data_IF_197590265271
#
_entry.id   IF_197590265271
#
_cell.length_a   1.000
_cell.length_b   1.000
_cell.length_c   1.000
_cell.angle_alpha   90.00
_cell.angle_beta   90.00
_cell.angle_gamma   90.00
#
_symmetry.space_group_name_H-M   'P 1'
#
loop_
_entity.id
_entity.type
_entity.pdbx_description
1 polymer ?
#
# COMPACT_ATOMS: atom_id res chain seq x y z
N UNK A 1 3.89 -31.63 -17.11
CA UNK A 1 4.58 -31.43 -16.23
C UNK A 1 4.55 -29.44 -15.31
N UNK A 2 4.28 -30.05 -14.31
CA UNK A 2 3.74 -28.10 -13.75
C UNK A 2 4.93 -28.13 -13.55
N UNK A 3 5.89 -26.98 -14.29
CA UNK A 3 6.86 -26.55 -13.41
C UNK A 3 6.67 -25.25 -12.10
N UNK A 4 7.59 -25.79 -10.91
CA UNK A 4 7.03 -24.62 -9.93
C UNK A 4 8.22 -23.95 -9.55
N UNK A 5 7.46 -22.70 -9.75
CA UNK A 5 8.20 -21.54 -10.08
C UNK A 5 8.37 -20.77 -8.41
N UNK A 6 7.45 -20.76 -7.24
CA UNK A 6 7.46 -20.05 -6.22
C UNK A 6 7.57 -21.50 -5.22
N UNK A 7 8.99 -21.79 -4.46
CA UNK A 7 9.60 -22.10 -3.36
C UNK A 7 10.84 -21.87 -3.54
N UNK A 8 10.99 -20.43 -2.59
CA UNK A 8 11.74 -20.00 -1.45
C UNK A 8 11.15 -20.68 -0.29
N UNK A 9 11.95 -21.65 0.16
CA UNK A 9 12.04 -22.40 1.65
C UNK A 9 12.49 -21.22 2.40
N UNK A 10 11.19 -20.86 3.22
CA UNK A 10 10.81 -20.53 4.24
C UNK A 10 12.22 -21.66 5.67
N UNK A 11 13.21 -20.91 6.16
CA UNK A 11 13.47 -22.63 6.94
C UNK A 11 12.51 -22.95 8.22
N UNK A 12 12.49 -24.58 8.21
CA UNK A 12 11.50 -24.75 9.23
C UNK A 12 12.78 -24.39 10.96
N UNK A 13 11.63 -23.68 11.79
CA UNK A 13 11.85 -23.35 12.98
C UNK A 13 11.16 -24.94 14.07
N UNK A 14 11.98 -25.40 14.39
CA UNK A 14 12.08 -26.99 15.01
C UNK A 14 10.34 -26.38 16.24
N UNK A 15 9.93 -27.88 16.35
CA UNK A 15 9.39 -28.06 17.41
C UNK A 15 10.13 -27.71 18.60
N UNK A 16 8.81 -26.91 19.41
CA UNK A 16 8.67 -27.55 21.15
C UNK A 16 7.65 -27.70 21.64
N UNK A 17 7.02 -28.92 22.12
CA UNK A 17 5.99 -29.65 22.81
C UNK A 17 5.77 -28.61 23.86
N UNK A 18 4.54 -29.31 24.53
CA UNK A 18 3.55 -29.46 25.44
C UNK A 18 2.89 -27.99 26.20
N UNK A 19 1.43 -27.80 25.64
CA UNK A 19 0.66 -27.68 26.90
C UNK A 19 0.52 -28.43 28.49
N UNK A 20 0.07 -28.10 29.23
CA UNK A 20 -0.84 -28.77 29.97
C UNK A 20 -1.80 -27.37 30.59
N UNK A 21 -2.74 -28.11 30.80
CA UNK A 21 -4.27 -26.94 31.23
C UNK A 21 -3.89 -26.73 32.50
N UNK A 22 -4.56 -25.68 33.07
CA UNK A 22 -4.67 -25.16 34.78
C UNK A 22 -5.49 -23.90 34.56
N UNK A 23 -6.31 -23.64 35.65
CA UNK A 23 -7.68 -23.42 35.67
C UNK A 23 -7.91 -22.05 36.11
N UNK A 24 -9.06 -21.83 36.00
CA UNK A 24 -9.66 -20.60 35.30
C UNK A 24 -9.26 -19.66 37.14
N UNK A 25 -8.57 -18.79 37.44
CA UNK A 25 -8.74 -18.08 38.60
C UNK A 25 -9.34 -16.54 38.07
N UNK A 26 -10.53 -16.55 38.99
CA UNK A 26 -10.84 -15.27 38.84
C UNK A 26 -10.23 -13.46 39.39
N UNK A 27 -10.56 -12.68 38.47
CA UNK A 27 -9.67 -11.12 39.19
C UNK A 27 -10.60 -10.98 40.40
N UNK A 28 -9.93 -10.28 41.59
CA UNK A 28 -10.16 -9.77 42.30
C UNK A 28 -10.51 -8.23 41.98
N UNK A 29 -11.39 -7.77 42.38
CA UNK A 29 -11.97 -6.37 42.43
C UNK A 29 -11.03 -5.78 43.78
N UNK A 30 -10.12 -4.12 43.21
CA UNK A 30 -9.27 -3.53 44.15
C UNK A 30 -10.66 -3.26 45.51
N UNK A 31 -10.17 -3.53 46.64
CA UNK A 31 -11.37 -2.89 47.67
C UNK A 31 -10.78 -1.37 47.64
N UNK A 32 -11.77 -0.33 47.64
CA UNK A 32 -11.74 0.82 48.11
C UNK A 32 -11.45 0.70 50.07
N UNK A 33 -10.53 0.96 50.59
CA UNK A 33 -10.52 1.03 51.78
C UNK A 33 -9.68 2.42 52.15
N UNK A 34 -10.52 3.52 52.33
CA UNK A 34 -9.72 5.18 53.11
C UNK A 34 -8.85 4.83 54.16
N UNK A 35 -7.41 5.30 54.11
CA UNK A 35 -6.72 5.89 54.38
C UNK A 35 -6.38 7.28 54.87
N UNK A 36 -6.88 7.98 55.56
CA UNK A 36 -6.71 9.11 56.01
C UNK A 36 -5.63 9.34 56.67
N UNK A 37 -4.70 10.40 55.82
CA UNK A 37 -3.54 10.70 56.87
C UNK A 37 -2.89 11.70 56.07
N UNK A 38 -3.07 12.78 57.21
CA UNK A 38 -2.12 14.14 57.23
C UNK A 38 -2.08 15.03 56.19
N UNK A 39 -2.66 16.41 56.09
CA UNK A 39 -2.55 17.06 55.58
C UNK A 39 -1.11 17.94 56.60
N UNK A 40 0.25 17.26 56.17
CA UNK A 40 1.19 18.36 56.51
C UNK A 40 0.95 20.05 55.64
N UNK A 41 0.79 20.60 56.51
CA UNK A 41 0.57 22.09 55.85
C UNK A 41 2.39 21.88 55.40
N UNK A 42 2.63 21.92 54.11
CA UNK A 42 3.87 22.50 53.35
C UNK A 42 3.81 24.13 52.79
N UNK A 43 4.57 24.73 53.74
CA UNK A 43 4.84 26.17 53.53
C UNK A 43 4.32 26.90 51.84
N UNK A 44 3.43 27.48 51.43
CA UNK A 44 3.35 27.76 50.29
C UNK A 44 4.42 28.89 49.75
N UNK A 45 5.56 28.09 49.36
CA UNK A 45 6.95 29.33 49.36
C UNK A 45 6.19 30.33 47.85
N UNK A 46 6.01 31.25 48.15
CA UNK A 46 6.03 32.47 47.12
C UNK A 46 7.27 31.69 45.57
N UNK A 47 6.77 31.32 44.41
CA UNK A 47 7.50 30.40 43.44
C UNK A 47 6.98 32.26 42.86
N UNK A 48 7.89 33.09 43.03
CA UNK A 48 7.85 34.58 42.17
C UNK A 48 9.10 34.41 40.84
N UNK A 49 9.95 33.48 40.97
CA UNK A 49 10.72 32.82 39.59
C UNK A 49 10.38 31.12 38.83
N UNK A 50 10.82 31.10 37.63
CA UNK A 50 11.10 29.92 37.34
C UNK A 50 12.25 29.96 37.96
N UNK A 51 12.41 28.46 38.64
CA UNK A 51 13.41 27.89 39.11
C UNK A 51 14.69 27.43 38.06
N UNK A 52 15.41 27.99 38.16
CA UNK A 52 16.78 27.58 37.55
C UNK A 52 16.97 26.05 37.16
N UNK A 53 17.32 25.84 38.44
CA UNK A 53 17.21 24.13 39.25
C UNK A 53 16.53 23.11 38.43
N UNK A 54 15.32 23.62 38.37
CA UNK A 54 14.39 22.90 37.74
C UNK A 54 14.60 22.48 36.16
N UNK A 55 14.61 23.76 35.17
CA UNK A 55 14.93 24.19 33.86
C UNK A 55 16.70 23.38 33.53
N UNK A 56 17.65 23.49 34.60
CA UNK A 56 18.71 22.61 34.53
C UNK A 56 18.46 21.38 34.21
N UNK A 57 17.59 20.52 35.51
CA UNK A 57 17.41 19.42 35.59
C UNK A 57 16.49 18.81 34.17
N UNK A 58 15.66 19.03 33.47
CA UNK A 58 15.20 19.07 32.32
C UNK A 58 16.01 18.85 31.12
N UNK A 59 16.85 19.77 31.07
CA UNK A 59 17.57 19.95 29.95
C UNK A 59 18.61 18.84 30.11
N UNK A 60 18.99 18.53 31.55
CA UNK A 60 20.15 17.18 31.85
C UNK A 60 19.70 16.47 30.96
N UNK A 61 17.89 16.14 31.60
CA UNK A 61 17.79 14.27 31.31
C UNK A 61 17.32 14.34 29.74
N UNK A 62 16.61 15.59 29.03
CA UNK A 62 17.00 15.87 27.63
C UNK A 62 18.26 15.48 26.88
N UNK A 63 19.18 16.09 27.50
CA UNK A 63 20.73 15.54 26.70
C UNK A 63 20.95 14.55 27.23
N UNK A 64 20.76 14.06 27.94
CA UNK A 64 21.29 12.59 28.56
C UNK A 64 20.27 11.30 27.56
N UNK A 65 18.88 11.55 27.37
CA UNK A 65 17.89 10.98 26.54
C UNK A 65 18.74 10.74 24.94
N UNK A 66 18.87 11.66 24.40
CA UNK A 66 19.56 12.39 22.90
C UNK A 66 21.33 11.73 23.19
N UNK A 67 22.20 11.34 23.92
CA UNK A 67 22.94 11.17 24.09
C UNK A 67 23.01 9.44 23.47
N UNK A 68 22.55 8.99 24.63
CA UNK A 68 21.49 7.36 25.09
C UNK A 68 20.86 6.50 23.29
N UNK A 69 20.61 7.76 22.63
CA UNK A 69 20.10 7.34 21.29
C UNK A 69 20.55 6.64 20.68
N UNK A 70 20.90 5.26 19.87
CA UNK A 70 21.44 4.76 19.49
C UNK A 70 21.75 4.57 17.98
N UNK A 71 19.73 5.10 17.58
CA UNK A 71 19.10 5.01 16.13
C UNK A 71 18.62 6.00 16.00
N UNK A 72 18.27 6.46 14.28
CA UNK A 72 17.47 7.60 14.55
C UNK A 72 15.95 7.11 14.90
N UNK A 73 15.30 6.17 14.99
CA UNK A 73 14.31 5.78 15.54
C UNK A 73 14.47 5.91 17.64
N UNK A 74 15.00 5.74 18.09
CA UNK A 74 15.31 6.35 19.58
C UNK A 74 15.54 7.96 19.64
N UNK A 75 16.31 8.45 18.51
CA UNK A 75 16.77 9.86 18.70
C UNK A 75 14.68 10.79 18.67
N UNK A 76 14.18 10.31 17.94
CA UNK A 76 12.70 10.67 17.04
C UNK A 76 11.96 10.49 18.62
N UNK A 77 12.44 9.39 19.26
CA UNK A 77 11.24 9.10 20.45
C UNK A 77 12.14 9.88 21.64
N UNK A 78 13.17 10.21 21.74
CA UNK A 78 13.80 11.39 22.87
C UNK A 78 13.07 12.53 22.04
N UNK A 79 13.41 12.79 21.18
CA UNK A 79 12.73 14.72 20.71
C UNK A 79 11.42 14.52 21.21
N UNK A 80 10.53 13.46 20.86
CA UNK A 80 8.71 13.86 21.15
C UNK A 80 8.82 14.04 22.74
N UNK A 81 9.71 12.90 23.16
CA UNK A 81 9.57 12.94 25.39
C UNK A 81 9.83 14.34 25.68
N UNK A 82 10.92 15.00 25.35
CA UNK A 82 12.42 16.28 25.56
C UNK A 82 11.80 17.45 25.25
N UNK A 83 10.97 17.45 23.75
CA UNK A 83 10.25 18.68 23.11
C UNK A 83 9.40 19.10 22.58
N UNK A 84 8.60 17.88 23.01
CA UNK A 84 6.92 17.64 22.75
C UNK A 84 6.28 18.61 23.19
N UNK A 85 4.97 18.74 22.86
CA UNK A 85 3.80 19.57 23.21
C UNK A 85 3.75 19.60 25.02
N UNK A 86 3.62 17.63 25.57
CA UNK A 86 3.54 17.84 26.38
C UNK A 86 5.14 17.28 27.24
N UNK A 87 5.64 17.63 27.21
CA UNK A 87 7.39 17.69 27.34
C UNK A 87 7.71 18.37 28.87
N UNK A 88 8.61 18.35 29.79
CA UNK A 88 8.98 19.09 30.75
C UNK A 88 9.15 20.37 30.51
N UNK A 89 10.09 20.58 28.93
CA UNK A 89 10.63 21.68 28.60
C UNK A 89 9.19 22.64 27.95
N UNK A 90 8.13 22.16 28.34
CA UNK A 90 7.16 22.82 27.20
C UNK A 90 6.18 23.49 28.26
N UNK A 91 6.12 22.01 29.54
CA UNK A 91 5.08 22.45 30.94
C UNK A 91 5.75 23.95 31.61
N UNK A 92 7.34 23.84 31.64
CA UNK A 92 7.69 24.94 32.43
C UNK A 92 7.75 26.18 31.77
N UNK A 93 8.03 26.07 29.87
CA UNK A 93 7.58 27.05 29.33
C UNK A 93 6.02 27.65 29.37
N UNK A 94 5.01 26.88 29.63
CA UNK A 94 3.65 27.35 29.57
C UNK A 94 3.84 28.34 31.18
N UNK A 95 4.65 27.55 32.37
CA UNK A 95 4.31 28.25 33.49
C UNK A 95 4.53 30.59 33.57
N UNK A 96 5.46 30.93 32.32
CA UNK A 96 6.18 31.98 32.12
C UNK A 96 4.97 32.62 32.15
N UNK A 97 3.82 32.05 31.72
CA UNK A 97 2.27 33.13 31.68
C UNK A 97 2.09 33.46 32.93
N UNK A 98 2.28 32.72 34.04
CA UNK A 98 1.70 33.02 35.48
C UNK A 98 2.98 34.13 36.12
N UNK A 99 3.79 33.96 35.57
CA UNK A 99 4.74 35.10 35.83
C UNK A 99 4.68 36.18 35.93
N UNK A 100 5.16 37.29 37.32
CA UNK A 100 5.27 38.71 37.35
C UNK A 100 5.64 39.34 36.09
N UNK A 101 5.01 40.53 35.34
CA UNK A 101 5.56 41.39 34.64
C UNK A 101 7.23 41.23 34.49
N UNK A 102 7.53 41.62 35.22
CA UNK A 102 8.88 41.98 35.60
C UNK A 102 9.84 40.51 35.59
N UNK A 103 9.26 39.61 35.81
CA UNK A 103 10.55 38.35 35.52
C UNK A 103 9.74 37.49 34.23
N UNK A 104 9.23 37.96 33.66
CA UNK A 104 9.11 37.52 32.11
C UNK A 104 9.85 37.07 31.32
N UNK A 105 10.82 38.48 30.92
CA UNK A 105 12.30 38.80 30.30
C UNK A 105 12.97 37.08 30.55
N UNK A 106 13.62 37.34 31.93
CA UNK A 106 14.19 36.79 32.81
C UNK A 106 14.24 34.94 31.96
N UNK A 107 13.18 34.73 32.82
CA UNK A 107 12.64 33.27 32.56
C UNK A 107 12.49 33.32 30.76
N UNK A 108 11.90 34.00 29.95
CA UNK A 108 12.17 33.86 28.65
C UNK A 108 13.11 33.65 28.11
N UNK A 109 14.40 34.44 28.44
CA UNK A 109 15.83 34.18 28.21
C UNK A 109 16.36 32.72 28.71
N UNK A 110 16.39 32.24 29.70
CA UNK A 110 16.52 30.86 30.42
C UNK A 110 15.75 29.58 29.46
N UNK A 111 14.59 29.88 28.81
CA UNK A 111 13.85 29.20 28.33
C UNK A 111 14.46 28.85 26.88
N UNK A 112 14.47 30.12 26.32
CA UNK A 112 15.00 30.07 24.83
C UNK A 112 16.89 29.29 24.95
N UNK A 113 17.34 29.84 25.89
CA UNK A 113 19.36 29.04 25.98
C UNK A 113 18.68 27.39 26.64
N UNK A 114 17.95 26.76 27.45
CA UNK A 114 17.41 25.58 26.90
C UNK A 114 17.00 25.05 25.93
N UNK A 115 16.35 25.67 25.67
CA UNK A 115 16.04 24.64 23.91
C UNK A 115 17.01 24.93 23.29
N UNK A 116 17.79 26.35 22.88
CA UNK A 116 18.86 26.18 22.20
C UNK A 116 19.53 25.17 22.33
N UNK A 117 19.96 25.08 23.85
CA UNK A 117 21.08 23.31 23.73
C UNK A 117 20.65 22.12 23.75
N UNK A 118 18.61 21.84 23.95
CA UNK A 118 18.25 20.52 23.22
C UNK A 118 18.04 20.14 21.99
N UNK A 119 18.06 21.77 21.06
CA UNK A 119 17.75 21.74 19.75
C UNK A 119 19.41 21.34 18.78
N UNK A 120 20.07 21.99 19.36
CA UNK A 120 21.59 21.70 19.05
C UNK A 120 22.15 20.53 19.33
N UNK A 121 21.86 19.86 20.23
CA UNK A 121 22.13 18.94 20.69
C UNK A 121 21.44 17.88 19.71
N UNK A 122 20.21 17.80 19.72
CA UNK A 122 19.27 16.82 18.36
C UNK A 122 20.14 16.89 17.13
N UNK A 123 20.24 18.40 16.39
CA UNK A 123 20.89 18.08 15.56
C UNK A 123 22.51 17.76 15.43
N UNK A 124 23.34 17.81 16.26
CA UNK A 124 24.41 17.27 16.42
C UNK A 124 24.45 15.69 16.25
N UNK A 125 23.42 15.21 16.96
CA UNK A 125 23.35 13.80 16.98
C UNK A 125 22.73 13.25 15.99
N UNK A 126 21.55 13.81 15.06
CA UNK A 126 21.39 13.26 14.22
C UNK A 126 22.23 13.42 13.06
N UNK A 127 23.38 14.03 12.83
CA UNK A 127 24.41 14.12 11.86
C UNK A 127 25.26 12.80 11.93
N UNK A 128 25.57 13.34 13.34
CA UNK A 128 26.18 11.96 13.96
C UNK A 128 25.77 10.39 13.68
N UNK A 129 24.57 10.25 13.77
CA UNK A 129 23.51 9.03 13.55
C UNK A 129 23.73 8.89 11.85
N UNK A 130 23.23 9.81 11.22
CA UNK A 130 23.00 9.70 10.04
C UNK A 130 24.47 9.35 9.08
N UNK A 131 25.71 9.72 9.60
CA UNK A 131 26.81 9.34 9.33
C UNK A 131 27.66 7.99 9.45
N UNK A 132 27.14 7.61 11.07
CA UNK A 132 27.62 6.19 11.06
C UNK A 132 26.86 5.45 10.41
N UNK A 133 25.20 5.17 10.14
CA UNK A 133 24.50 4.57 9.36
C UNK A 133 24.70 4.39 7.71
N UNK A 134 25.23 5.67 7.27
CA UNK A 134 26.08 5.60 5.84
C UNK A 134 27.31 4.93 5.57
N UNK A 135 27.97 5.14 6.71
CA UNK A 135 29.09 4.54 6.58
C UNK A 135 28.87 2.79 6.69
N UNK A 136 28.24 2.47 7.55
CA UNK A 136 27.45 0.95 7.98
C UNK A 136 27.28 0.21 6.39
N UNK A 137 26.17 1.57 5.77
CA UNK A 137 25.55 0.89 4.86
C UNK A 137 26.65 0.58 3.24
N UNK A 138 27.78 1.96 3.50
CA UNK A 138 28.74 1.82 2.18
C UNK A 138 29.40 0.39 2.79
N UNK A 139 29.90 0.06 3.67
CA UNK A 139 30.37 -0.93 4.08
C UNK A 139 29.55 -2.31 3.34
N UNK A 140 28.51 -2.59 4.26
CA UNK A 140 27.61 -3.73 3.76
C UNK A 140 27.46 -3.67 2.29
N UNK A 141 27.12 -2.68 1.21
CA UNK A 141 27.10 -2.64 -0.24
C UNK A 141 28.51 -2.61 -0.91
N UNK A 142 29.45 -2.42 0.29
CA UNK A 142 31.08 -2.83 -0.94
C UNK A 142 31.16 -4.09 -1.66
N UNK A 143 31.23 -3.53 -3.00
CA UNK A 143 31.31 -4.27 -4.04
C UNK A 143 33.21 -4.55 -4.27
N UNK A 144 33.68 -5.55 -4.60
CA UNK A 144 34.64 -6.02 -5.57
C UNK A 144 34.71 -6.01 -6.86
N UNK A 145 35.84 -4.69 -6.89
CA UNK A 145 35.77 -4.00 -8.71
C UNK A 145 36.33 -4.68 -9.29
N UNK A 146 37.28 -5.93 -8.23
CA UNK A 146 38.31 -6.65 -9.47
C UNK A 146 37.81 -7.92 -9.76
N UNK A 147 36.99 -7.94 -9.46
CA UNK A 147 36.18 -9.38 -9.43
C UNK A 147 35.60 -9.15 -11.18
N UNK A 148 36.27 -10.18 -11.85
CA UNK A 148 35.99 -10.68 -13.23
C UNK A 148 34.78 -9.93 -14.12
N UNK A 149 34.36 -8.95 -14.46
CA UNK A 149 32.96 -8.78 -15.12
C UNK A 149 32.57 -10.20 -16.16
N UNK A 150 31.37 -10.57 -16.00
CA UNK A 150 30.50 -11.09 -17.04
C UNK A 150 30.43 -10.71 -18.54
N UNK A 151 31.28 -11.08 -19.17
CA UNK A 151 31.23 -9.85 -20.48
C UNK A 151 29.98 -10.52 -21.49
N UNK A 152 28.95 -11.47 -21.02
CA UNK A 152 27.72 -11.52 -21.53
C UNK A 152 26.86 -11.57 -20.68
N UNK A 153 26.08 -10.67 -20.25
CA UNK A 153 24.63 -10.61 -19.11
C UNK A 153 23.61 -11.78 -20.06
N UNK A 154 22.77 -12.85 -19.68
CA UNK A 154 21.70 -13.50 -20.17
C UNK A 154 20.57 -12.48 -20.23
N UNK A 155 19.75 -12.20 -21.07
CA UNK A 155 19.03 -11.47 -21.19
C UNK A 155 18.10 -12.18 -20.22
N UNK A 156 16.63 -10.85 -19.89
CA UNK A 156 15.79 -11.22 -18.94
C UNK A 156 14.68 -10.85 -19.62
N UNK A 157 13.03 -11.40 -19.53
CA UNK A 157 11.96 -10.68 -19.67
C UNK A 157 11.52 -9.59 -18.80
N UNK A 158 10.83 -8.79 -19.15
CA UNK A 158 10.45 -7.53 -18.38
C UNK A 158 9.41 -8.37 -17.03
N UNK A 159 9.35 -7.88 -15.88
CA UNK A 159 8.61 -9.11 -14.86
C UNK A 159 7.11 -8.64 -15.23
N UNK A 160 6.48 -7.50 -15.57
CA UNK A 160 5.54 -7.41 -15.84
C UNK A 160 4.65 -8.29 -17.19
N UNK A 161 5.67 -8.33 -18.46
CA UNK A 161 5.36 -9.59 -19.40
C UNK A 161 5.03 -11.25 -18.26
N UNK A 162 6.19 -11.55 -17.51
CA UNK A 162 5.98 -12.49 -17.06
C UNK A 162 4.69 -12.93 -16.65
N UNK A 163 4.22 -11.74 -15.41
CA UNK A 163 3.07 -11.53 -14.61
C UNK A 163 1.85 -11.76 -15.87
N UNK A 164 2.18 -11.07 -16.90
CA UNK A 164 0.91 -11.22 -17.62
C UNK A 164 0.64 -12.96 -17.95
N UNK A 165 1.91 -13.67 -18.49
CA UNK A 165 1.60 -14.45 -19.15
C UNK A 165 1.43 -15.93 -18.29
N UNK A 166 2.07 -15.70 -17.01
CA UNK A 166 1.38 -16.33 -15.83
C UNK A 166 -0.14 -16.27 -15.82
N UNK A 167 -0.78 -15.27 -15.97
CA UNK A 167 -2.23 -14.96 -15.47
C UNK A 167 -2.68 -15.68 -16.73
N UNK A 168 -2.68 -15.22 -18.07
CA UNK A 168 -3.01 -15.50 -19.49
C UNK A 168 -2.92 -17.20 -19.33
N UNK A 169 -1.73 -18.20 -18.96
CA UNK A 169 -1.46 -19.28 -18.88
C UNK A 169 -3.28 -19.80 -17.56
N UNK A 170 -2.83 -19.18 -16.92
CA UNK A 170 -4.03 -19.47 -15.69
C UNK A 170 -5.45 -19.76 -16.37
N UNK A 171 -5.76 -18.58 -17.13
CA UNK A 171 -7.36 -18.54 -17.44
C UNK A 171 -7.56 -19.54 -18.63
N UNK A 172 -6.63 -19.64 -19.58
CA UNK A 172 -6.20 -20.60 -20.75
C UNK A 172 -6.68 -21.85 -20.34
N UNK A 173 -5.73 -22.36 -19.20
CA UNK A 173 -6.07 -23.66 -18.71
C UNK A 173 -7.37 -23.64 -18.08
N UNK A 174 -7.92 -23.08 -17.59
CA UNK A 174 -9.73 -22.93 -17.57
C UNK A 174 -10.54 -22.96 -18.29
N UNK A 175 -9.93 -22.44 -19.33
CA UNK A 175 -11.12 -22.85 -20.90
C UNK A 175 -11.30 -21.39 -21.23
N UNK A 176 -10.62 -20.20 -20.88
CA UNK A 176 -10.96 -18.93 -21.32
C UNK A 176 -10.08 -18.32 -22.29
N UNK A 177 -10.22 -17.10 -23.16
CA UNK A 177 -9.72 -17.08 -24.16
C UNK A 177 -8.84 -15.44 -24.20
N UNK A 178 -8.02 -15.45 -25.10
CA UNK A 178 -7.14 -14.23 -24.35
C UNK A 178 -7.60 -13.40 -25.52
N UNK A 179 -8.22 -12.25 -25.48
CA UNK A 179 -8.59 -11.49 -26.14
C UNK A 179 -8.22 -9.98 -26.39
N UNK A 180 -7.60 -9.07 -27.46
CA UNK A 180 -6.62 -7.71 -27.40
C UNK A 180 -8.12 -6.94 -27.72
N UNK A 181 -8.16 -5.95 -28.06
CA UNK A 181 -8.42 -4.13 -28.23
C UNK A 181 -7.53 -3.77 -28.62
N UNK A 182 -8.23 -2.40 -29.45
CA UNK A 182 -7.22 -0.99 -29.15
C UNK A 182 -7.09 -0.18 -28.34
N UNK A 183 -5.94 0.94 -28.27
CA UNK A 183 -5.19 1.31 -26.90
C UNK A 183 -6.47 2.53 -27.04
N UNK A 184 -6.76 3.28 -28.56
CA UNK A 184 -7.13 4.68 -28.66
C UNK A 184 -8.71 3.75 -29.51
N UNK A 185 -9.46 4.60 -28.49
CA UNK A 185 -10.82 3.87 -28.40
C UNK A 185 -12.15 4.56 -28.61
N UNK A 186 -13.46 4.03 -28.95
CA UNK A 186 -14.28 5.22 -29.27
C UNK A 186 -15.04 5.78 -27.99
N UNK A 187 -14.93 6.45 -27.52
CA UNK A 187 -16.11 7.31 -26.34
C UNK A 187 -16.86 6.03 -25.50
N UNK A 188 -18.04 5.68 -26.55
CA UNK A 188 -19.23 4.77 -26.45
C UNK A 188 -18.91 3.47 -25.98
N UNK A 189 -17.60 2.64 -25.94
CA UNK A 189 -17.31 1.56 -25.75
C UNK A 189 -16.46 1.61 -24.53
N UNK A 190 -16.02 3.14 -24.74
CA UNK A 190 -14.57 3.19 -22.64
C UNK A 190 -16.08 3.72 -21.57
N UNK A 191 -17.33 4.57 -22.29
CA UNK A 191 -18.12 4.75 -21.21
C UNK A 191 -19.65 4.37 -20.89
N UNK A 192 -20.21 4.67 -22.56
CA UNK A 192 -21.47 4.28 -22.96
C UNK A 192 -22.13 3.02 -22.51
N UNK A 193 -21.49 2.08 -23.17
CA UNK A 193 -21.58 0.73 -23.67
C UNK A 193 -21.48 -0.13 -21.85
N UNK A 194 -20.54 0.79 -20.75
CA UNK A 194 -20.23 0.04 -19.76
C UNK A 194 -20.65 0.91 -18.73
N UNK A 195 -22.38 1.86 -19.12
CA UNK A 195 -23.35 2.18 -18.20
C UNK A 195 -22.82 3.50 -17.16
N UNK A 196 -21.65 4.14 -17.21
CA UNK A 196 -20.67 4.87 -17.39
C UNK A 196 -21.68 6.04 -17.52
N UNK A 197 -22.65 6.95 -17.06
CA UNK A 197 -23.58 7.64 -17.72
C UNK A 197 -23.05 9.35 -17.85
N UNK A 198 -22.90 9.64 -18.75
CA UNK A 198 -22.32 11.62 -19.28
C UNK A 198 -21.97 12.39 -18.77
N UNK A 199 -22.36 12.31 -17.26
CA UNK A 199 -21.97 13.45 -16.17
C UNK A 199 -20.99 12.72 -14.88
N UNK A 200 -20.55 11.71 -15.52
CA UNK A 200 -19.95 10.52 -14.14
C UNK A 200 -18.55 11.10 -14.29
N UNK A 201 -17.69 11.29 -13.16
CA UNK A 201 -16.53 12.06 -13.17
C UNK A 201 -15.32 11.32 -13.87
N UNK A 202 -15.28 10.48 -14.05
CA UNK A 202 -14.71 9.09 -14.83
C UNK A 202 -14.47 10.10 -16.41
N UNK A 203 -15.60 10.31 -16.98
CA UNK A 203 -15.67 11.03 -18.24
C UNK A 203 -14.97 13.13 -18.22
N UNK A 204 -14.77 13.38 -16.97
CA UNK A 204 -13.81 14.59 -16.99
C UNK A 204 -12.11 14.45 -17.91
N UNK A 205 -12.03 15.69 -18.24
CA UNK A 205 -10.45 15.50 -18.82
C UNK A 205 -9.34 15.20 -17.74
N UNK A 206 -9.83 15.51 -16.63
CA UNK A 206 -9.08 15.42 -15.15
C UNK A 206 -8.98 14.07 -15.27
N UNK A 207 -9.32 13.22 -15.64
CA UNK A 207 -9.56 11.49 -15.19
C UNK A 207 -8.93 10.83 -16.86
N UNK A 208 -9.20 11.44 -17.70
CA UNK A 208 -9.48 10.67 -19.19
C UNK A 208 -8.66 11.47 -20.55
N UNK A 209 -7.75 10.77 -20.97
CA UNK A 209 -7.07 11.17 -22.07
C UNK A 209 -8.11 11.17 -23.33
N UNK A 210 -8.79 12.76 -23.74
CA UNK A 210 -9.05 12.95 -24.99
C UNK A 210 -8.45 12.63 -26.28
N UNK A 211 -8.81 12.34 -27.55
CA UNK A 211 -7.71 12.33 -28.67
C UNK A 211 -8.98 13.32 -29.92
N UNK A 212 -7.62 14.86 -30.07
CA UNK A 212 -8.02 15.52 -31.16
C UNK A 212 -8.48 14.62 -32.47
N UNK A 213 -9.52 14.89 -33.51
CA UNK A 213 -10.20 16.34 -32.85
C UNK A 213 -11.48 16.16 -31.94
N UNK A 214 -12.24 16.99 -31.23
CA UNK A 214 -12.85 16.64 -30.21
C UNK A 214 -14.20 15.56 -31.12
N UNK A 215 -14.87 16.10 -31.83
CA UNK A 215 -15.37 15.29 -32.83
C UNK A 215 -15.36 13.78 -33.40
N UNK A 216 -13.91 13.74 -32.90
CA UNK A 216 -13.95 12.27 -33.30
C UNK A 216 -14.42 11.04 -31.89
N UNK A 217 -15.10 11.65 -30.78
CA UNK A 217 -15.14 10.60 -29.93
C UNK A 217 -14.40 9.51 -29.35
N UNK A 218 -12.88 9.78 -29.40
CA UNK A 218 -12.06 8.83 -29.25
C UNK A 218 -11.13 9.59 -27.86
N UNK A 219 -10.75 8.16 -26.97
CA UNK A 219 -10.13 8.76 -26.45
C UNK A 219 -9.44 7.34 -26.05
N UNK A 220 -7.67 7.63 -25.52
CA UNK A 220 -6.63 6.63 -24.60
C UNK A 220 -7.68 5.86 -23.38
N UNK A 221 -7.76 4.50 -23.49
CA UNK A 221 -8.57 3.59 -22.87
C UNK A 221 -8.39 3.45 -21.51
N UNK A 222 -9.12 4.13 -20.18
CA UNK A 222 -8.63 3.74 -18.89
C UNK A 222 -9.15 3.01 -18.25
N UNK A 223 -9.66 1.64 -19.36
CA UNK A 223 -9.79 0.54 -18.68
C UNK A 223 -9.80 -0.46 -19.39
N UNK A 224 -9.29 -1.94 -19.76
CA UNK A 224 -9.54 -2.99 -20.95
C UNK A 224 -11.07 -3.89 -21.03
N UNK A 225 -11.84 -3.05 -20.09
CA UNK A 225 -13.66 -3.30 -20.44
C UNK A 225 -14.06 -3.00 -21.58
N UNK A 226 -13.40 -2.20 -22.55
CA UNK A 226 -14.24 -2.10 -23.97
C UNK A 226 -13.77 -3.37 -25.07
N UNK A 227 -12.73 -3.99 -24.38
CA UNK A 227 -12.25 -5.63 -25.00
C UNK A 227 -13.60 -6.57 -24.93
N UNK A 228 -13.84 -6.73 -23.58
CA UNK A 228 -15.18 -7.19 -23.21
C UNK A 228 -16.67 -6.92 -23.92
N UNK A 229 -16.65 -5.57 -24.56
CA UNK A 229 -18.10 -5.47 -24.70
C UNK A 229 -17.98 -5.58 -26.31
N UNK A 230 -16.78 -5.60 -27.16
CA UNK A 230 -16.57 -5.88 -28.66
C UNK A 230 -16.58 -7.60 -28.60
N UNK A 231 -16.06 -8.29 -27.91
CA UNK A 231 -16.48 -9.54 -27.81
C UNK A 231 -17.56 -9.92 -27.40
N UNK A 232 -18.77 -9.54 -27.02
CA UNK A 232 -20.16 -10.50 -26.73
C UNK A 232 -20.67 -9.50 -27.95
N UNK A 233 -19.96 -8.43 -28.37
CA UNK A 233 -20.80 -7.82 -29.83
C UNK A 233 -20.79 -8.59 -31.06
N UNK A 234 -19.06 -8.81 -31.11
CA UNK A 234 -18.16 -10.14 -31.87
C UNK A 234 -19.37 -11.44 -31.75
N UNK A 235 -19.21 -12.01 -30.72
CA UNK A 235 -19.55 -13.37 -30.87
C UNK A 235 -21.11 -13.96 -29.98
N UNK A 236 -21.19 -12.98 -29.43
CA UNK A 236 -22.54 -13.23 -28.62
C UNK A 236 -22.11 -14.15 -26.93
N UNK A 237 -22.78 -14.56 -26.17
CA UNK A 237 -22.99 -15.59 -25.07
C UNK A 237 -23.34 -16.66 -25.59
N UNK A 238 -22.76 -18.01 -25.13
CA UNK A 238 -22.26 -17.41 -23.64
C UNK A 238 -20.71 -17.55 -24.10
N UNK A 239 -19.53 -16.67 -23.18
CA UNK A 239 -18.06 -16.25 -23.29
C UNK A 239 -17.50 -16.03 -21.93
N UNK A 240 -16.24 -16.44 -22.11
CA UNK A 240 -15.34 -16.70 -21.19
C UNK A 240 -14.34 -15.99 -21.88
N UNK A 241 -13.86 -14.73 -21.62
CA UNK A 241 -12.46 -14.22 -22.43
C UNK A 241 -11.79 -13.42 -20.67
N UNK A 242 -10.40 -13.28 -21.29
CA UNK A 242 -9.12 -12.70 -20.46
C UNK A 242 -8.94 -11.42 -21.37
N UNK A 243 -9.12 -10.04 -20.61
CA UNK A 243 -8.50 -9.15 -21.88
C UNK A 243 -7.16 -8.01 -21.16
N UNK A 244 -6.02 -8.67 -21.26
CA UNK A 244 -4.95 -7.73 -20.76
C UNK A 244 -4.33 -6.71 -22.10
N UNK A 245 -4.18 -5.94 -21.23
CA UNK A 245 -3.85 -4.30 -22.30
C UNK A 245 -3.45 -3.13 -21.33
N UNK A 246 -2.68 -2.18 -22.19
CA UNK A 246 -2.11 -0.92 -21.45
C UNK A 246 -3.50 -0.18 -21.46
N UNK A 247 -3.28 0.71 -20.31
CA UNK A 247 -4.81 1.95 -20.03
C UNK A 247 -3.79 3.01 -19.51
N UNK A 248 -4.75 4.15 -19.65
CA UNK A 248 -4.07 5.16 -19.45
C UNK A 248 -4.86 6.15 -18.77
N UNK A 249 -4.67 6.99 -18.04
CA UNK A 249 -5.45 8.00 -16.92
C UNK A 249 -4.43 9.05 -16.81
N UNK A 250 -4.79 10.30 -16.65
CA UNK A 250 -4.26 11.49 -15.90
C UNK A 250 -3.57 11.54 -14.52
N UNK A 251 -3.43 10.22 -14.35
CA UNK A 251 -2.67 10.36 -12.51
C UNK A 251 -1.29 11.05 -12.55
N UNK A 252 -0.85 11.48 -11.51
CA UNK A 252 0.63 11.44 -10.93
C UNK A 252 1.21 10.63 -10.85
N UNK A 253 2.22 10.81 -11.58
CA UNK A 253 3.68 9.60 -11.30
C UNK A 253 4.18 9.89 -9.88
N UNK A 254 3.77 8.80 -9.05
CA UNK A 254 4.24 8.23 -7.88
C UNK A 254 4.68 6.81 -7.57
N UNK A 255 4.99 6.29 -5.72
CA UNK A 255 4.99 5.09 -6.02
C UNK A 255 4.19 4.28 -6.24
N UNK A 256 2.93 4.47 -6.41
CA UNK A 256 1.96 3.53 -6.31
C UNK A 256 0.69 4.05 -7.86
N UNK A 257 0.93 4.99 -8.45
CA UNK A 257 0.44 5.19 -9.36
C UNK A 257 0.91 5.80 -10.59
N UNK A 258 0.37 4.90 -11.97
CA UNK A 258 1.56 5.60 -13.06
C UNK A 258 0.30 6.09 -13.91
N UNK A 259 0.63 6.69 -14.93
CA UNK A 259 -0.59 7.49 -15.99
C UNK A 259 -0.50 6.75 -17.22
N UNK A 260 0.20 5.62 -17.36
CA UNK A 260 -0.03 4.23 -18.03
C UNK A 260 0.73 3.06 -17.25
N UNK A 261 -0.41 2.04 -17.05
CA UNK A 261 -0.39 0.48 -16.47
C UNK A 261 -0.80 -0.49 -17.62
N UNK A 262 -0.64 -1.48 -17.22
CA UNK A 262 -1.03 -2.44 -17.64
C UNK A 262 -2.01 -2.87 -17.16
N UNK A 263 -3.45 -3.51 -17.18
CA UNK A 263 -4.61 -3.95 -16.59
C UNK A 263 -4.68 -5.41 -17.39
N UNK A 264 -5.48 -6.73 -16.50
CA UNK A 264 -6.30 -7.43 -17.14
C UNK A 264 -7.53 -7.56 -16.47
N UNK A 265 -8.75 -7.58 -17.47
CA UNK A 265 -9.87 -7.66 -16.97
C UNK A 265 -10.31 -9.41 -17.44
N UNK A 266 -11.50 -9.80 -16.72
CA UNK A 266 -11.55 -10.99 -17.17
C UNK A 266 -13.23 -10.70 -17.29
N UNK A 267 -14.32 -11.56 -18.27
CA UNK A 267 -15.87 -11.49 -18.27
C UNK A 267 -15.66 -13.15 -18.66
N UNK A 268 -16.86 -13.42 -18.11
CA UNK A 268 -17.48 -14.47 -18.18
C UNK A 268 -18.77 -14.12 -18.45
N UNK A 269 -19.93 -14.55 -19.08
CA UNK A 269 -21.37 -14.70 -19.19
C UNK A 269 -21.67 -15.95 -20.28
N UNK A 270 -23.06 -16.09 -19.41
CA UNK A 270 -23.42 -17.54 -19.34
C UNK A 270 -24.78 -17.88 -18.59
N UNK A 271 -25.68 -18.73 -18.34
CA UNK A 271 -26.63 -19.03 -18.14
C UNK A 271 -26.06 -19.51 -16.21
N UNK A 272 -26.93 -18.84 -15.48
CA UNK A 272 -26.91 -19.03 -14.37
C UNK A 272 -25.31 -18.73 -13.39
N UNK A 273 -24.75 -17.83 -13.65
CA UNK A 273 -23.31 -17.58 -13.26
C UNK A 273 -23.74 -16.41 -12.16
N UNK A 274 -22.98 -17.01 -11.07
CA UNK A 274 -23.21 -16.29 -10.07
C UNK A 274 -21.57 -15.15 -8.96
N UNK A 275 -22.47 -14.75 -7.79
CA UNK A 275 -20.66 -14.22 -7.21
C UNK A 275 -20.14 -15.29 -6.48
N UNK A 276 -21.07 -16.60 -6.61
CA UNK A 276 -19.92 -17.60 -6.00
C UNK A 276 -18.89 -17.83 -7.55
N UNK A 277 -18.84 -17.83 -8.35
CA UNK A 277 -18.38 -18.46 -9.16
C UNK A 277 -17.40 -17.30 -9.59
N UNK A 278 -17.90 -16.15 -9.46
CA UNK A 278 -16.41 -15.27 -9.37
C UNK A 278 -15.93 -15.25 -8.42
N UNK A 279 -16.28 -15.47 -6.84
CA UNK A 279 -15.49 -15.50 -6.27
C UNK A 279 -14.42 -16.76 -6.37
N UNK A 280 -14.81 -18.17 -6.34
CA UNK A 280 -13.93 -19.32 -6.82
C UNK A 280 -12.82 -18.84 -7.81
N UNK A 281 -13.50 -18.21 -8.74
CA UNK A 281 -12.36 -17.72 -9.88
C UNK A 281 -11.07 -17.06 -9.25
N UNK A 282 -11.79 -15.82 -8.76
CA UNK A 282 -10.46 -15.02 -8.00
C UNK A 282 -9.82 -15.76 -7.09
N UNK A 283 -10.56 -16.84 -5.91
CA UNK A 283 -9.77 -17.59 -5.25
C UNK A 283 -8.82 -18.13 -5.57
N UNK A 284 -8.97 -19.10 -7.11
CA UNK A 284 -8.09 -19.82 -7.80
C UNK A 284 -6.92 -19.32 -8.49
N UNK A 285 -7.15 -18.27 -8.98
CA UNK A 285 -6.19 -17.06 -9.18
C UNK A 285 -5.06 -16.54 -8.09
N UNK A 286 -5.79 -16.19 -7.38
CA UNK A 286 -4.96 -15.87 -5.91
C UNK A 286 -3.92 -16.55 -5.61
N UNK A 287 -4.44 -18.07 -5.12
CA UNK A 287 -3.76 -19.44 -4.95
C UNK A 287 -2.14 -19.61 -5.47
N UNK A 288 -2.59 -19.54 -7.07
CA UNK A 288 -1.70 -19.72 -8.03
C UNK A 288 -0.58 -18.91 -8.38
N UNK A 289 -1.04 -17.39 -8.13
CA UNK A 289 -0.73 -15.83 -8.09
C UNK A 289 0.74 -15.88 -6.51
N UNK A 290 0.09 -15.89 -5.45
CA UNK A 290 0.55 -15.64 -4.39
C UNK A 290 0.82 -17.03 -3.35
N UNK A 291 0.39 -18.57 -3.99
CA UNK A 291 0.77 -19.72 -3.23
C UNK A 291 -0.62 -19.92 -2.43
N UNK A 292 -0.53 -21.28 -2.33
CA UNK A 292 -1.95 -21.70 -1.39
C UNK A 292 -2.57 -21.41 -0.38
N UNK A 293 -1.32 -20.60 0.69
CA UNK A 293 -2.36 -19.60 1.72
C UNK A 293 -2.87 -18.40 1.44
N UNK A 294 -2.73 -18.05 -0.06
CA UNK A 294 -3.14 -17.19 -0.57
C UNK A 294 -4.72 -16.78 0.06
N UNK A 295 -5.70 -15.62 0.61
CA UNK A 295 -6.76 -15.44 1.09
C UNK A 295 -7.56 -14.39 0.44
N UNK A 296 -8.36 -14.34 0.05
CA UNK A 296 -9.24 -13.14 -0.51
C UNK A 296 -10.51 -13.00 0.44
N UNK A 297 -10.85 -11.50 0.17
CA UNK A 297 -11.96 -11.01 0.71
C UNK A 297 -12.53 -10.14 -0.26
N UNK A 298 -13.79 -9.96 -0.67
CA UNK A 298 -14.64 -9.00 -1.09
C UNK A 298 -15.51 -8.04 -0.31
N UNK A 299 -15.00 -6.51 -0.52
CA UNK A 299 -15.88 -5.82 0.45
C UNK A 299 -16.66 -5.28 -0.91
N UNK A 300 -18.23 -4.91 -0.40
CA UNK A 300 -19.18 -4.01 -1.23
C UNK A 300 -18.98 -2.71 -1.54
N UNK A 301 -18.79 -2.30 -2.77
CA UNK A 301 -18.23 -1.41 -3.14
C UNK A 301 -19.40 -1.10 -4.64
N UNK A 302 -19.33 0.31 -5.75
CA UNK A 302 -20.09 0.73 -6.60
C UNK A 302 -19.23 1.06 -7.86
N UNK A 303 -19.97 -0.07 -8.94
CA UNK A 303 -19.30 0.69 -10.22
C UNK A 303 -20.39 0.63 -11.41
N UNK A 304 -20.50 1.72 -12.45
CA UNK A 304 -21.66 1.77 -13.03
C UNK A 304 -21.87 0.16 -13.84
N UNK A 305 -20.64 -0.48 -14.54
CA UNK A 305 -21.01 -1.75 -14.83
C UNK A 305 -21.30 -2.82 -14.19
N UNK A 306 -21.08 -2.89 -13.27
CA UNK A 306 -21.69 -4.17 -12.64
C UNK A 306 -22.50 -4.10 -11.10
N UNK A 307 -23.08 -5.18 -10.93
CA UNK A 307 -24.40 -4.95 -9.76
C UNK A 307 -24.48 -6.35 -8.96
N UNK A 308 -24.37 -6.77 -8.07
CA UNK A 308 -23.77 -6.32 -7.01
C UNK A 308 -22.65 -6.20 -7.97
N UNK A 309 -21.49 -5.12 -6.62
CA UNK A 309 -19.94 -4.70 -7.23
C UNK A 309 -19.42 -4.72 -6.05
N UNK A 310 -18.07 -5.55 -6.04
CA UNK A 310 -17.27 -5.17 -5.08
C UNK A 310 -15.66 -4.55 -4.70
N UNK A 311 -14.90 -4.54 -4.01
CA UNK A 311 -13.42 -4.29 -4.51
C UNK A 311 -13.23 -5.89 -3.65
N UNK A 312 -11.64 -6.38 -4.44
CA UNK A 312 -11.29 -7.38 -3.97
C UNK A 312 -10.15 -7.03 -2.80
N UNK A 313 -9.65 -7.62 -1.78
CA UNK A 313 -8.74 -7.22 -1.06
C UNK A 313 -8.37 -9.12 -0.89
N UNK A 314 -6.59 -8.89 -0.98
CA UNK A 314 -5.59 -10.15 -0.63
C UNK A 314 -5.22 -9.92 0.58
N UNK A 315 -5.19 -10.61 1.48
CA UNK A 315 -4.15 -10.70 2.39
C UNK A 315 -2.83 -11.08 2.09
N UNK A 316 -2.10 -9.75 2.81
CA UNK A 316 -0.20 -10.14 2.63
C UNK A 316 0.38 -10.00 4.12
N UNK A 317 0.67 -11.46 4.15
CA UNK A 317 1.32 -11.33 5.69
C UNK A 317 2.62 -10.70 6.18
N UNK A 318 3.19 -10.28 4.98
CA UNK A 318 4.74 -9.64 5.30
C UNK A 318 5.03 -8.21 4.60
N UNK A 319 3.44 -7.64 4.72
CA UNK A 319 3.34 -5.91 4.48
C UNK A 319 4.10 -5.41 5.18
N UNK A 320 4.61 -4.30 4.61
CA UNK A 320 5.31 -3.20 5.69
C UNK A 320 4.39 -2.54 6.30
N UNK A 321 4.77 -2.58 7.65
CA UNK A 321 3.69 -2.23 8.89
C UNK A 321 2.88 -3.38 9.52
N UNK A 322 3.13 -4.52 8.97
CA UNK A 322 2.36 -5.91 9.41
C UNK A 322 1.49 -6.41 8.34
N UNK A 323 1.64 -7.62 8.81
CA UNK A 323 0.68 -8.32 8.22
C UNK A 323 -1.06 -7.65 8.18
N UNK A 324 -1.57 -7.33 6.85
CA UNK A 324 -3.11 -6.85 5.91
C UNK A 324 -3.88 -7.01 4.66
N UNK A 325 -4.67 -6.96 5.44
CA UNK A 325 -5.59 -6.80 4.02
C UNK A 325 -5.10 -5.72 2.80
N UNK A 326 -4.66 -5.71 1.38
CA UNK A 326 -4.52 -4.61 0.70
C UNK A 326 -5.50 -4.95 -0.48
N UNK A 327 -6.16 -4.15 -0.71
CA UNK A 327 -7.10 -3.67 -2.28
C UNK A 327 -5.99 -4.20 -3.63
N UNK A 328 -6.53 -5.20 -3.99
CA UNK A 328 -5.94 -6.16 -5.24
C UNK A 328 -6.74 -5.38 -6.54
N UNK A 329 -8.30 -5.56 -7.04
CA UNK A 329 -8.84 -4.63 -7.50
C UNK A 329 -10.47 -4.53 -7.47
N UNK A 330 -11.00 -4.40 -8.64
CA UNK A 330 -12.93 -4.59 -8.41
C UNK A 330 -13.20 -5.91 -9.21
N UNK A 331 -14.35 -5.80 -8.71
CA UNK A 331 -15.01 -7.46 -9.71
C UNK A 331 -16.93 -7.02 -9.17
N UNK A 332 -17.50 -7.77 -9.81
CA UNK A 332 -18.74 -8.18 -9.59
C UNK A 332 -19.57 -8.67 -10.75
N UNK A 333 -21.06 -8.69 -10.54
CA UNK A 333 -22.16 -9.20 -11.54
C UNK A 333 -22.24 -8.33 -12.53
N UNK A 334 -22.03 -8.56 -13.96
CA UNK A 334 -22.06 -7.40 -14.65
C UNK A 334 -23.72 -6.75 -15.09
N UNK A 335 -23.77 -5.38 -15.19
CA UNK A 335 -25.12 -4.46 -14.79
C UNK A 335 -26.12 -5.17 -16.27
N UNK A 336 -27.02 -5.53 -15.91
CA UNK A 336 -27.65 -5.53 -16.94
C UNK A 336 -27.50 -4.23 -18.27
N UNK A 337 -27.87 -3.36 -17.82
CA UNK A 337 -27.70 -2.33 -19.04
C UNK A 337 -26.33 -2.72 -20.38
N UNK A 338 -25.14 -3.02 -19.42
CA UNK A 338 -23.73 -3.57 -20.06
C UNK A 338 -24.05 -4.70 -21.14
N UNK A 339 -25.08 -5.94 -20.78
CA UNK A 339 -25.15 -6.90 -21.25
C UNK A 339 -26.40 -6.41 -22.59
N UNK A 340 -27.18 -5.55 -22.27
CA UNK A 340 -27.75 -5.08 -23.72
C UNK A 340 -27.16 -4.35 -24.43
N UNK A 341 -26.71 -3.38 -24.03
CA UNK A 341 -25.59 -2.94 -25.36
C UNK A 341 -24.93 -3.68 -25.78
N UNK A 342 -24.11 -4.91 -25.32
CA UNK A 342 -23.60 -5.90 -25.77
C UNK A 342 -24.40 -6.81 -26.75
N UNK A 343 -25.85 -6.28 -26.65
CA UNK A 343 -26.66 -7.65 -27.33
C UNK A 343 -27.28 -8.93 -26.51
N UNK A 344 -26.70 -8.69 -25.54
CA UNK A 344 -27.14 -9.68 -25.02
C UNK A 344 -28.47 -9.85 -23.92
N UNK A 345 -29.05 -10.90 -23.63
CA UNK A 345 -30.38 -10.60 -22.96
C UNK A 345 -29.94 -10.83 -21.89
N UNK A 346 -30.35 -9.98 -20.87
CA UNK A 346 -29.96 -10.32 -19.23
C UNK A 346 -31.28 -10.80 -18.52
N UNK A 347 -32.08 -11.64 -18.70
CA UNK A 347 -33.12 -12.45 -18.36
C UNK A 347 -32.40 -13.80 -18.71
N UNK A 348 -31.65 -14.00 -19.47
CA UNK A 348 -31.44 -15.48 -20.04
C UNK A 348 -30.20 -15.58 -19.77
N UNK A 349 -29.07 -14.79 -19.72
CA UNK A 349 -27.34 -14.78 -19.60
C UNK A 349 -27.72 -13.88 -18.37
N UNK A 350 -26.42 -14.00 -17.32
CA UNK A 350 -25.81 -13.64 -16.15
C UNK A 350 -24.21 -13.40 -16.27
N UNK A 351 -23.91 -12.51 -16.01
CA UNK A 351 -21.97 -12.54 -16.02
C UNK A 351 -21.58 -11.82 -15.05
N UNK A 352 -20.11 -12.20 -14.84
CA UNK A 352 -19.21 -11.62 -13.99
C UNK A 352 -18.08 -11.27 -14.35
N UNK A 353 -17.56 -10.20 -14.31
CA UNK A 353 -16.26 -9.38 -14.36
C UNK A 353 -15.43 -9.17 -13.75
N UNK A 354 -14.07 -8.70 -13.40
CA UNK A 354 -13.25 -8.74 -12.84
C UNK A 354 -11.94 -7.74 -13.51
N UNK A 355 -11.56 -6.96 -12.83
CA UNK A 355 -10.27 -5.78 -13.59
C UNK A 355 -9.09 -5.79 -12.33
N UNK A 356 -7.91 -5.99 -12.71
CA UNK A 356 -6.49 -6.27 -11.31
C UNK A 356 -5.63 -5.69 -12.55
N UNK A 357 -4.88 -4.45 -11.69
CA UNK A 357 -3.51 -3.82 -12.27
C UNK A 357 -2.46 -5.05 -12.19
N UNK A 358 -1.99 -5.39 -13.55
CA UNK A 358 -0.10 -6.44 -13.21
C UNK A 358 0.57 -5.56 -12.51
N UNK A 359 0.93 -3.95 -12.36
CA UNK A 359 2.04 -3.40 -12.13
C UNK A 359 1.20 -3.93 -10.08
N UNK A 360 0.61 -3.40 -9.95
CA UNK A 360 0.02 -3.81 -8.23
C UNK A 360 0.19 -5.56 -8.06
N UNK A 361 -0.14 -6.08 -9.13
CA UNK A 361 -0.12 -7.87 -8.99
C UNK A 361 1.50 -8.32 -8.79
N UNK A 362 2.10 -6.67 -9.55
CA UNK A 362 3.71 -7.81 -9.25
C UNK A 362 4.54 -7.29 -7.95
N UNK A 363 4.10 -5.79 -7.47
CA UNK A 363 4.23 -5.59 -6.12
C UNK A 363 4.05 -6.25 -4.86
N UNK A 364 2.73 -6.56 -5.02
CA UNK A 364 2.49 -7.81 -4.43
C UNK A 364 3.22 -9.44 -4.01
N UNK A 365 3.58 -9.57 -5.38
CA UNK A 365 4.13 -11.18 -5.31
C UNK A 365 5.39 -10.96 -5.09
N UNK A 366 6.19 -9.51 -5.57
CA UNK A 366 7.63 -9.37 -4.90
C UNK A 366 8.27 -8.33 -3.89
N UNK A 367 7.17 -7.84 -3.11
CA UNK A 367 7.18 -6.89 -2.69
C UNK A 367 7.96 -5.57 -2.96
N UNK A 368 7.77 -5.30 -4.10
CA UNK A 368 8.22 -4.15 -4.50
C UNK A 368 7.71 -2.96 -4.36
N UNK A 369 8.06 -1.78 -3.44
CA UNK A 369 7.55 -0.76 -2.92
C UNK A 369 7.31 0.38 -4.10
N UNK A 370 7.89 0.40 -4.77
CA UNK A 370 7.57 1.60 -6.20
C UNK A 370 7.91 1.22 -7.62
N UNK A 371 6.47 1.77 -8.10
CA UNK A 371 5.89 1.22 -9.22
C UNK A 371 7.06 1.71 -10.69
N UNK A 372 7.57 2.92 -9.76
CA UNK A 372 8.29 3.83 -11.39
C UNK A 372 9.38 2.98 -11.60
N UNK A 373 10.32 1.75 -10.70
CA UNK A 373 11.27 0.82 -10.87
C UNK A 373 10.68 -0.23 -12.13
N UNK A 374 9.72 -0.33 -12.46
CA UNK A 374 8.80 -0.83 -13.65
C UNK A 374 9.20 -0.48 -14.84
N UNK A 375 9.03 1.04 -14.45
CA UNK A 375 8.62 1.72 -16.23
C UNK A 375 10.21 2.34 -16.60
N UNK A 376 11.18 2.55 -15.29
CA UNK A 376 12.45 3.24 -15.84
C UNK A 376 13.78 2.85 -16.97
N UNK A 377 12.84 1.54 -17.11
CA UNK A 377 14.05 0.65 -18.27
C UNK A 377 14.96 0.13 -17.75
N UNK A 378 15.34 -0.20 -16.42
CA UNK A 378 16.37 -0.28 -15.59
C UNK A 378 16.84 -1.92 -16.43
N UNK A 379 17.82 -2.21 -16.90
CA UNK A 379 18.20 -3.51 -17.03
C UNK A 379 18.62 -4.62 -15.41
N UNK A 380 19.25 -3.82 -14.45
CA UNK A 380 19.15 -4.70 -13.48
C UNK A 380 17.91 -4.64 -12.93
N UNK A 381 16.64 -4.13 -12.79
CA UNK A 381 15.30 -4.85 -12.43
C UNK A 381 14.77 -5.99 -13.16
N UNK A 382 15.18 -5.31 -14.64
CA UNK A 382 14.50 -6.84 -15.12
C UNK A 382 15.29 -8.24 -15.25
N UNK A 383 16.70 -8.14 -14.79
CA UNK A 383 17.64 -9.33 -14.83
C UNK A 383 16.91 -9.56 -13.06
N UNK A 384 17.06 -8.88 -12.33
CA UNK A 384 16.54 -9.14 -10.88
C UNK A 384 15.67 -9.82 -10.78
N UNK A 385 14.62 -9.33 -11.80
CA UNK A 385 12.74 -10.29 -11.44
C UNK A 385 12.61 -10.37 -12.48
N UNK A 386 13.40 -10.78 -13.77
CA UNK A 386 12.60 -11.42 -15.01
C UNK A 386 13.50 -12.30 -15.51
N UNK A 387 14.49 -13.03 -14.51
CA UNK A 387 15.52 -14.13 -15.21
C UNK A 387 14.55 -15.39 -14.85
N UNK A 388 13.88 -15.84 -16.35
CA UNK A 388 13.31 -17.57 -15.99
C UNK A 388 14.26 -18.48 -16.11
N UNK A 389 14.33 -19.35 -14.66
CA UNK A 389 14.88 -20.38 -14.52
C UNK A 389 15.85 -20.10 -12.96
N UNK A 390 14.91 -19.85 -12.33
CA UNK A 390 14.94 -19.78 -10.94
C UNK A 390 14.04 -21.16 -10.24
#
# INVERSE_FOLDING_TARGET
MPRRWWRRAVPARADARARPDGPKGRRPRPDRTRSARSLDLLTVSNATALDEATVESAVADALAAIDAAATGAELKAARIAHTGESSPLARLNARIRELAPADKPAAGKLMGAARGRVTAALAARETELERTEQAARLEAERVDVTAAAVRRLPGARHPLTLVREQVEDVFVAMGWEIVEGPELEHEWFNFDALNIDPDHPARSPQDTLFVEPEGAHLVLRTQTSPVQVRSLLERGAPLYVLGPGRVYRTDEIDATHLPVFNQFEGLAVDRGLTMANLRGTLEHLARLLFGDAARIRLRPNFFPFTEPSAEMDVWHPTAKGGARWIEWGGCGMVHPNVLRAAGVDPDEFQGFAFGLGIERTLQFAEGLTDMRDMIEGDVRFARQWGLTGR
#
